data_IF_334900046216
#
_entry.id   IF_334900046216
#
_cell.length_a   1.000
_cell.length_b   1.000
_cell.length_c   1.000
_cell.angle_alpha   90.00
_cell.angle_beta   90.00
_cell.angle_gamma   90.00
#
_symmetry.space_group_name_H-M   'P 1'
#
loop_
_entity.id
_entity.type
_entity.pdbx_description
1 polymer ?
#
# COMPACT_ATOMS: atom_id res chain seq x y z
N UNK A 1 4.30 -21.21 -9.59
CA UNK A 1 4.67 -19.34 -10.17
C UNK A 1 3.50 -18.92 -9.58
N UNK A 2 4.02 -17.68 -9.05
CA UNK A 2 3.00 -16.48 -8.51
C UNK A 2 2.18 -15.94 -9.61
N UNK A 3 0.92 -15.94 -9.77
CA UNK A 3 0.47 -14.96 -10.93
C UNK A 3 0.15 -13.85 -10.16
N UNK A 4 0.35 -12.65 -11.16
CA UNK A 4 0.25 -11.31 -11.05
C UNK A 4 -1.04 -11.20 -11.69
N UNK A 5 -1.87 -10.01 -11.30
CA UNK A 5 -2.93 -8.85 -11.89
C UNK A 5 -2.77 -8.29 -12.04
N UNK A 6 -2.37 -6.75 -13.17
CA UNK A 6 -2.63 -5.88 -13.30
C UNK A 6 -4.18 -4.90 -13.41
N UNK A 7 -4.43 -4.15 -12.52
CA UNK A 7 -5.88 -3.69 -12.26
C UNK A 7 -5.53 -1.85 -12.62
N UNK A 8 -6.32 -1.73 -14.04
CA UNK A 8 -6.47 -0.43 -14.23
C UNK A 8 -7.47 -0.07 -13.81
N UNK A 9 -7.59 1.44 -13.37
CA UNK A 9 -9.23 1.73 -13.02
C UNK A 9 -9.36 3.11 -13.96
N UNK A 10 -10.16 3.45 -14.51
CA UNK A 10 -10.90 4.82 -14.57
C UNK A 10 -11.85 5.17 -13.49
N UNK A 11 -11.85 6.63 -12.96
CA UNK A 11 -12.72 7.24 -12.58
C UNK A 11 -12.83 8.42 -13.04
N UNK A 12 -14.27 9.36 -12.73
CA UNK A 12 -14.71 10.36 -13.36
C UNK A 12 -14.00 12.06 -12.59
N UNK A 13 -14.34 11.75 -11.46
CA UNK A 13 -13.92 12.72 -10.67
C UNK A 13 -13.24 12.38 -9.06
N UNK A 14 -13.07 13.10 -8.03
CA UNK A 14 -12.21 13.01 -6.99
C UNK A 14 -13.15 12.22 -5.80
N UNK A 15 -14.29 12.42 -5.83
CA UNK A 15 -14.90 11.98 -4.71
C UNK A 15 -15.51 10.46 -5.27
N UNK A 16 -15.59 10.06 -6.59
CA UNK A 16 -15.58 8.34 -7.11
C UNK A 16 -14.09 7.85 -6.64
N UNK A 17 -13.23 8.44 -6.86
CA UNK A 17 -11.79 8.45 -6.29
C UNK A 17 -11.46 8.20 -4.92
N UNK A 18 -12.18 8.81 -3.99
CA UNK A 18 -12.09 8.67 -2.44
C UNK A 18 -12.96 7.30 -2.31
N UNK A 19 -13.88 7.27 -2.96
CA UNK A 19 -14.63 6.12 -2.63
C UNK A 19 -14.07 4.51 -3.15
N UNK A 20 -13.39 4.43 -4.24
CA UNK A 20 -12.48 3.44 -5.02
C UNK A 20 -11.51 3.17 -4.09
N UNK A 21 -10.75 4.64 -3.52
CA UNK A 21 -9.56 4.02 -2.52
C UNK A 21 -9.92 3.83 -1.23
N UNK A 22 -10.52 4.14 -0.32
CA UNK A 22 -11.30 3.57 0.44
C UNK A 22 -11.55 1.95 0.44
N UNK A 23 -12.13 1.63 -0.36
CA UNK A 23 -12.68 -0.29 -0.78
C UNK A 23 -11.75 -0.96 -1.75
N UNK A 24 -10.56 -0.36 -2.08
CA UNK A 24 -9.52 -1.24 -3.05
C UNK A 24 -8.35 -0.94 -2.01
N UNK A 25 -8.10 -0.68 -0.75
CA UNK A 25 -7.23 -0.60 0.50
C UNK A 25 -6.94 -2.27 0.67
N UNK A 26 -6.06 -2.70 0.30
CA UNK A 26 -4.89 -3.71 0.46
C UNK A 26 -5.58 -4.73 -1.05
N UNK A 27 -5.62 -4.13 -2.24
CA UNK A 27 -6.10 -5.17 -3.15
C UNK A 27 -4.86 -5.27 -3.60
N UNK A 28 -3.88 -4.63 -3.86
CA UNK A 28 -2.24 -4.71 -4.17
C UNK A 28 -1.42 -3.90 -4.23
N UNK A 29 -0.37 -3.24 -5.10
CA UNK A 29 0.35 -2.36 -4.94
C UNK A 29 0.08 -1.15 -5.92
N UNK A 30 -0.21 -0.19 -5.75
CA UNK A 30 -0.69 0.69 -6.31
C UNK A 30 1.24 1.23 -7.46
N UNK A 31 0.85 1.43 -8.46
CA UNK A 31 2.38 1.39 -8.72
C UNK A 31 2.19 2.79 -10.04
N UNK A 32 1.26 3.84 -9.95
CA UNK A 32 1.16 4.60 -10.50
C UNK A 32 -0.91 4.58 -10.29
N UNK A 33 -0.86 6.68 -10.50
CA UNK A 33 -2.02 6.76 -10.18
C UNK A 33 -3.34 5.59 -11.28
N UNK A 34 -3.89 4.81 -11.10
CA UNK A 34 -5.23 4.07 -11.12
C UNK A 34 -4.67 2.78 -12.04
N UNK A 35 -3.07 2.33 -11.55
CA UNK A 35 -2.59 1.13 -11.87
C UNK A 35 -2.18 0.48 -10.55
N UNK A 36 -2.95 -0.47 -10.10
CA UNK A 36 -2.17 -1.34 -9.19
C UNK A 36 -2.20 -3.00 -9.74
N UNK A 37 -0.66 -3.40 -9.26
CA UNK A 37 -0.69 -4.83 -9.34
C UNK A 37 -0.90 -5.29 -7.80
N UNK A 38 -2.13 -6.58 -8.20
CA UNK A 38 -2.49 -7.43 -6.96
C UNK A 38 -1.13 -8.91 -7.68
N UNK A 39 -1.45 -9.36 -6.13
CA UNK A 39 -1.41 -11.16 -6.06
C UNK A 39 -2.07 -11.90 -5.71
N UNK A 40 -3.22 -11.38 -5.36
CA UNK A 40 -4.54 -12.02 -5.22
C UNK A 40 -5.08 -13.10 -6.45
N UNK A 41 -5.94 -13.91 -5.40
CA UNK A 41 -6.49 -14.29 -6.85
C UNK A 41 -7.49 -13.74 -7.21
N UNK A 42 -7.73 -13.95 -9.60
CA UNK A 42 -8.57 -13.10 -10.01
C UNK A 42 -9.66 -13.01 -9.56
N UNK A 43 -10.67 -14.28 -8.73
CA UNK A 43 -11.57 -13.89 -8.26
C UNK A 43 -12.29 -13.43 -6.75
N UNK A 44 -10.72 -13.36 -6.24
CA UNK A 44 -10.95 -12.16 -5.16
C UNK A 44 -10.92 -10.66 -5.49
N UNK A 45 -10.31 -10.33 -6.47
CA UNK A 45 -10.05 -9.36 -7.19
C UNK A 45 -10.92 -8.71 -8.08
N UNK A 46 -11.68 -9.15 -8.91
CA UNK A 46 -13.10 -9.17 -9.21
C UNK A 46 -14.38 -8.92 -8.07
N UNK A 47 -14.19 -9.79 -7.01
CA UNK A 47 -15.31 -9.11 -6.31
C UNK A 47 -15.25 -8.03 -5.33
N UNK A 48 -13.80 -7.78 -5.37
CA UNK A 48 -13.71 -7.06 -4.37
C UNK A 48 -14.00 -5.09 -5.40
N UNK A 49 -13.59 -5.31 -6.81
CA UNK A 49 -13.87 -4.37 -7.77
C UNK A 49 -15.57 -4.17 -7.72
N UNK A 50 -16.31 -5.61 -8.18
CA UNK A 50 -17.76 -5.83 -8.30
C UNK A 50 -18.39 -5.30 -6.99
N UNK A 51 -18.05 -5.14 -5.56
CA UNK A 51 -18.34 -4.44 -4.43
C UNK A 51 -18.19 -3.02 -4.73
N UNK A 52 -17.46 -2.50 -5.25
CA UNK A 52 -17.22 -1.03 -5.26
C UNK A 52 -17.93 0.01 -6.48
N UNK A 53 -18.40 -1.23 -7.46
CA UNK A 53 -19.25 -0.48 -8.63
C UNK A 53 -20.63 -1.11 -7.95
N UNK A 54 -21.04 -1.91 -7.00
CA UNK A 54 -22.31 -1.97 -6.82
C UNK A 54 -22.27 -0.53 -5.81
N UNK A 55 -21.84 -0.12 -4.59
CA UNK A 55 -22.16 0.68 -3.83
C UNK A 55 -21.61 2.33 -4.93
N UNK A 56 -21.20 2.30 -5.97
CA UNK A 56 -21.38 3.41 -6.47
C UNK A 56 -22.50 3.70 -7.37
N UNK A 57 -23.68 2.57 -8.02
CA UNK A 57 -25.14 2.60 -8.35
C UNK A 57 -25.44 2.95 -7.29
N UNK A 58 -25.90 2.27 -6.26
CA UNK A 58 -26.19 2.93 -4.83
C UNK A 58 -26.49 4.53 -5.24
N UNK A 59 -25.11 4.89 -4.97
CA UNK A 59 -25.14 6.67 -4.24
C UNK A 59 -25.69 7.28 -6.04
N UNK A 60 -25.16 6.62 -7.19
CA UNK A 60 -25.73 7.32 -8.39
C UNK A 60 -27.16 7.49 -8.49
N UNK A 61 -27.62 6.45 -7.98
CA UNK A 61 -29.08 6.06 -8.00
C UNK A 61 -29.72 7.22 -6.84
N UNK A 62 -28.74 7.97 -6.09
CA UNK A 62 -29.20 8.85 -5.01
C UNK A 62 -29.06 10.70 -5.96
N UNK A 63 -28.91 10.51 -7.04
CA UNK A 63 -28.34 11.76 -7.43
C UNK A 63 -26.90 12.31 -7.82
N UNK A 64 -26.27 11.44 -7.61
CA UNK A 64 -24.35 11.64 -7.81
C UNK A 64 -24.35 11.38 -9.53
N UNK A 65 -23.46 12.38 -9.80
CA UNK A 65 -22.42 11.91 -10.95
C UNK A 65 -21.13 11.36 -10.82
N UNK A 66 -20.95 10.27 -11.86
CA UNK A 66 -19.72 9.55 -11.57
C UNK A 66 -19.00 8.36 -12.54
N UNK A 67 -18.15 8.12 -13.04
CA UNK A 67 -18.23 7.12 -13.58
C UNK A 67 -16.76 6.11 -13.23
N UNK A 68 -17.23 4.92 -12.71
CA UNK A 68 -16.04 4.20 -13.26
C UNK A 68 -15.80 3.03 -13.56
N UNK A 69 -14.30 2.96 -13.99
CA UNK A 69 -14.61 1.48 -15.21
C UNK A 69 -13.19 0.81 -14.41
N UNK A 70 -13.22 -0.42 -14.87
CA UNK A 70 -11.70 -1.08 -14.90
C UNK A 70 -11.52 -2.19 -15.40
N UNK A 71 -9.74 -2.72 -15.38
CA UNK A 71 -9.38 -3.73 -16.43
C UNK A 71 -9.30 -4.85 -15.35
N UNK A 72 -9.09 -5.91 -15.34
CA UNK A 72 -7.92 -6.80 -14.92
C UNK A 72 -7.22 -7.34 -16.11
N UNK A 73 -6.24 -7.44 -15.86
CA UNK A 73 -5.18 -7.94 -17.22
C UNK A 73 -4.51 -9.31 -15.93
N UNK A 74 -4.54 -10.47 -16.17
CA UNK A 74 -3.29 -11.84 -15.70
C UNK A 74 -2.50 -11.19 -17.11
N UNK A 75 -1.18 -11.15 -16.05
CA UNK A 75 0.06 -10.61 -16.84
C UNK A 75 0.55 -12.39 -16.38
N UNK A 76 1.19 -12.95 -17.63
CA UNK A 76 2.66 -13.44 -18.00
C UNK A 76 3.70 -12.95 -17.67
N UNK A 77 4.70 -13.66 -17.17
CA UNK A 77 5.58 -13.42 -16.73
C UNK A 77 6.71 -12.62 -17.76
N UNK A 78 6.80 -12.52 -18.80
CA UNK A 78 7.40 -11.82 -20.23
C UNK A 78 6.47 -10.75 -19.04
N UNK A 79 5.15 -10.15 -19.91
CA UNK A 79 4.56 -9.11 -19.41
C UNK A 79 4.73 -8.37 -18.13
N UNK A 80 5.29 -9.31 -16.86
CA UNK A 80 5.71 -9.19 -15.50
C UNK A 80 7.12 -8.40 -14.85
N UNK A 81 7.75 -9.21 -16.22
CA UNK A 81 9.23 -8.61 -16.17
C UNK A 81 8.96 -6.91 -16.74
N UNK A 82 9.01 -7.00 -17.52
CA UNK A 82 8.27 -5.07 -18.26
C UNK A 82 8.21 -4.45 -17.53
N UNK A 83 7.19 -4.77 -16.14
CA UNK A 83 6.53 -3.51 -15.29
C UNK A 83 7.32 -3.78 -14.21
N UNK A 84 8.20 -4.87 -13.61
CA UNK A 84 9.30 -5.20 -12.76
C UNK A 84 10.02 -3.64 -12.04
N UNK A 85 10.37 -3.14 -13.28
CA UNK A 85 11.07 -1.97 -12.68
C UNK A 85 10.27 -0.76 -11.58
N UNK A 86 8.56 -0.54 -12.42
CA UNK A 86 7.78 -0.01 -11.88
C UNK A 86 7.54 -0.29 -10.18
N UNK A 87 7.29 -1.31 -10.10
CA UNK A 87 7.44 -1.41 -9.02
C UNK A 87 8.59 -1.84 -7.76
N UNK A 88 10.05 -2.06 -8.32
CA UNK A 88 10.89 -1.34 -7.40
C UNK A 88 11.12 -0.17 -7.02
N UNK A 89 10.82 0.64 -8.61
CA UNK A 89 11.24 2.17 -7.78
C UNK A 89 9.48 2.70 -7.22
N UNK A 90 8.18 2.14 -7.01
CA UNK A 90 7.58 2.73 -6.16
C UNK A 90 7.95 1.86 -4.60
N UNK A 91 8.56 0.43 -4.22
CA UNK A 91 9.09 0.28 -3.52
C UNK A 91 10.28 0.56 -2.70
N UNK A 92 11.24 1.42 -3.32
CA UNK A 92 12.10 2.52 -2.99
C UNK A 92 11.79 4.02 -2.25
N UNK A 93 10.69 4.19 -2.92
CA UNK A 93 9.99 5.39 -2.59
C UNK A 93 9.09 4.77 -1.56
N UNK A 94 8.58 4.25 -1.23
CA UNK A 94 7.89 3.61 0.04
C UNK A 94 8.87 3.45 1.23
N UNK A 95 10.09 2.69 0.81
CA UNK A 95 11.18 3.17 2.00
C UNK A 95 11.76 3.88 2.36
N UNK A 96 12.29 5.19 1.41
CA UNK A 96 12.46 6.31 1.60
C UNK A 96 11.30 7.37 2.51
N UNK A 97 10.30 7.24 1.98
CA UNK A 97 8.71 7.67 3.26
C UNK A 97 9.07 7.09 4.43
N UNK A 98 9.23 5.78 4.79
CA UNK A 98 9.04 4.64 5.69
C UNK A 98 10.52 5.33 6.32
N UNK A 99 11.56 5.50 5.87
CA UNK A 99 12.74 6.08 6.51
C UNK A 99 12.58 7.06 7.46
N UNK A 100 12.44 8.57 6.37
CA UNK A 100 12.24 9.31 6.63
C UNK A 100 11.44 9.99 8.24
N UNK A 101 9.90 9.11 7.77
CA UNK A 101 8.90 9.10 9.49
C UNK A 101 9.67 8.40 10.31
N UNK A 102 10.38 7.27 10.53
CA UNK A 102 10.79 6.47 11.58
C UNK A 102 11.75 7.19 12.04
N UNK A 103 12.96 7.89 11.20
CA UNK A 103 14.21 8.70 11.88
C UNK A 103 13.30 10.06 12.78
N UNK A 104 12.23 10.82 12.41
CA UNK A 104 11.45 11.64 12.92
C UNK A 104 10.92 10.84 13.95
N UNK A 105 10.39 9.87 13.65
CA UNK A 105 9.03 9.10 15.19
C UNK A 105 10.80 8.72 16.38
N UNK A 106 11.55 8.16 15.70
CA UNK A 106 12.88 8.04 16.90
C UNK A 106 13.54 9.07 17.44
N UNK A 107 13.72 10.54 17.34
CA UNK A 107 13.49 11.50 17.68
C UNK A 107 12.57 11.98 18.32
N UNK A 108 11.43 11.58 18.48
CA UNK A 108 10.55 11.97 19.01
C UNK A 108 9.67 11.12 20.33
N UNK A 109 10.63 9.33 20.34
CA UNK A 109 10.25 8.91 21.44
C UNK A 109 11.62 8.82 22.30
N UNK A 110 12.83 9.92 21.82
CA UNK A 110 13.56 9.94 22.73
C UNK A 110 13.48 10.84 23.58
N UNK A 111 12.79 11.79 23.22
CA UNK A 111 11.99 13.51 23.65
C UNK A 111 10.89 13.29 24.60
N UNK A 112 10.08 12.75 24.48
CA UNK A 112 8.64 12.83 24.71
C UNK A 112 8.03 10.68 24.75
N UNK A 113 6.86 11.14 26.02
CA UNK A 113 6.33 9.70 25.97
C UNK A 113 4.59 10.16 25.75
N UNK A 114 4.26 9.13 25.55
CA UNK A 114 2.72 9.64 25.70
C UNK A 114 1.73 8.67 24.82
N UNK A 115 0.40 9.18 24.73
CA UNK A 115 -0.56 8.48 23.87
C UNK A 115 -0.22 8.29 22.72
N UNK A 116 -0.13 9.29 21.97
CA UNK A 116 0.42 10.18 20.62
C UNK A 116 1.49 9.20 20.01
N UNK A 117 2.74 8.75 21.00
CA UNK A 117 3.84 8.36 20.64
C UNK A 117 3.46 6.75 20.45
N UNK A 118 2.80 6.58 21.43
CA UNK A 118 2.02 4.90 21.14
C UNK A 118 1.60 4.49 19.80
N UNK A 119 0.20 5.50 19.14
CA UNK A 119 -0.25 5.26 18.40
C UNK A 119 0.92 5.47 17.06
N UNK A 120 1.35 6.26 16.85
CA UNK A 120 2.51 6.70 15.95
C UNK A 120 3.21 5.34 15.95
N UNK A 121 3.84 5.20 17.44
CA UNK A 121 4.56 3.47 16.67
C UNK A 121 3.95 2.38 15.82
N UNK A 122 2.68 2.46 16.58
CA UNK A 122 2.18 1.10 16.34
C UNK A 122 0.89 1.43 14.63
N UNK A 123 1.37 2.41 13.77
CA UNK A 123 1.03 2.82 12.69
C UNK A 123 2.25 2.92 12.37
N UNK A 124 3.42 2.97 12.59
CA UNK A 124 4.60 2.51 12.10
C UNK A 124 4.71 1.44 11.70
N UNK A 125 4.59 0.37 13.14
CA UNK A 125 5.15 -0.90 12.83
C UNK A 125 4.24 -1.76 11.84
N UNK A 126 2.79 -1.24 11.65
CA UNK A 126 2.04 -2.10 10.74
C UNK A 126 2.23 -1.53 9.25
N UNK A 127 2.62 -0.41 9.15
CA UNK A 127 3.37 -0.05 7.55
C UNK A 127 4.50 -0.60 7.21
N UNK A 128 5.93 -0.67 8.54
CA UNK A 128 6.76 -1.89 8.55
C UNK A 128 6.50 -3.06 7.93
N UNK A 129 5.99 -3.24 8.51
CA UNK A 129 5.29 -4.86 8.05
C UNK A 129 4.60 -5.07 6.63
N UNK A 130 4.02 -4.36 6.59
CA UNK A 130 3.23 -4.41 5.19
C UNK A 130 4.36 -4.46 4.24
N UNK A 131 5.34 -3.22 3.84
CA UNK A 131 6.22 -2.43 3.38
C UNK A 131 7.13 -4.50 3.02
N UNK A 132 7.38 -4.96 4.11
CA UNK A 132 8.69 -6.11 4.31
C UNK A 132 7.59 -7.05 3.40
N UNK A 133 6.09 -7.57 3.65
CA UNK A 133 5.61 -8.21 3.29
C UNK A 133 5.51 -7.96 1.70
N UNK A 134 5.27 -6.77 1.22
CA UNK A 134 4.96 -6.42 -0.57
C UNK A 134 6.49 -6.91 -0.81
N UNK A 135 7.66 -6.34 -0.09
CA UNK A 135 9.14 -6.68 -1.06
C UNK A 135 9.29 -7.98 -0.98
N UNK A 136 8.49 -9.15 0.13
CA UNK A 136 8.97 -10.52 -0.31
C UNK A 136 7.82 -11.07 -1.52
N UNK A 137 6.95 -10.58 -1.83
CA UNK A 137 5.72 -10.67 -2.51
C UNK A 137 6.12 -10.91 -3.92
N UNK A 138 6.82 -10.03 -4.28
CA UNK A 138 7.66 -9.00 -5.63
C UNK A 138 9.36 -10.15 -5.60
N UNK A 139 9.63 -10.31 -4.60
CA UNK A 139 11.34 -10.56 -4.29
C UNK A 139 12.16 -9.72 -4.87
N UNK A 140 11.81 -8.43 -4.33
CA UNK A 140 12.86 -7.23 -4.36
C UNK A 140 13.47 -6.73 -2.61
N UNK A 141 14.75 -6.98 -3.07
CA UNK A 141 15.60 -6.74 -2.28
C UNK A 141 16.36 -5.63 -2.39
N UNK A 142 16.59 -4.87 -1.68
CA UNK A 142 17.63 -3.74 -1.76
C UNK A 142 18.39 -2.86 -0.79
N UNK A 143 19.12 -1.89 -0.63
CA UNK A 143 19.77 -1.24 0.59
C UNK A 143 18.93 -0.39 1.55
N UNK A 144 17.80 0.12 0.65
CA UNK A 144 16.91 0.86 1.68
C UNK A 144 15.81 0.07 2.46
N UNK A 145 15.46 -1.07 2.04
CA UNK A 145 14.83 -2.29 3.21
C UNK A 145 15.11 -2.40 3.97
N UNK A 146 16.75 -2.84 3.84
CA UNK A 146 17.86 -3.18 4.65
C UNK A 146 17.85 -1.83 6.23
N UNK A 147 17.93 -0.77 5.61
CA UNK A 147 17.95 0.85 6.16
C UNK A 147 16.65 0.73 7.01
N UNK A 148 15.70 0.26 6.53
CA UNK A 148 14.12 0.37 7.08
C UNK A 148 13.96 -0.52 8.15
N UNK A 149 14.08 -2.16 7.68
CA UNK A 149 14.75 -2.66 8.74
C UNK A 149 15.55 -2.66 10.36
N UNK A 150 16.78 -2.01 9.79
CA UNK A 150 17.23 -1.39 10.97
C UNK A 150 16.67 -0.56 11.49
N UNK A 151 16.11 0.18 11.56
CA UNK A 151 15.40 1.86 11.28
C UNK A 151 14.15 0.94 12.58
N UNK A 152 13.33 0.37 11.89
CA UNK A 152 12.39 -0.42 12.70
C UNK A 152 12.81 -1.42 14.08
N UNK A 153 13.97 -2.24 13.91
CA UNK A 153 14.59 -2.59 15.40
C UNK A 153 14.91 -1.58 16.44
N UNK A 154 15.84 -0.50 15.92
CA UNK A 154 16.49 0.60 16.95
C UNK A 154 15.05 1.28 17.14
N UNK A 155 13.70 1.77 16.41
CA UNK A 155 12.48 2.26 17.34
C UNK A 155 12.16 1.33 18.05
N UNK A 156 11.48 0.14 18.06
CA UNK A 156 11.30 -0.93 18.96
C UNK A 156 12.24 -0.68 20.27
N UNK A 157 13.51 -1.04 20.06
CA UNK A 157 14.24 -0.84 21.01
C UNK A 157 13.77 0.33 22.24
N UNK A 158 14.10 1.30 21.82
CA UNK A 158 14.02 3.08 22.55
C UNK A 158 12.21 3.10 22.59
N UNK A 159 11.26 2.61 21.99
CA UNK A 159 9.98 2.56 22.40
C UNK A 159 9.81 1.46 23.31
N UNK A 160 10.24 0.49 23.89
CA UNK A 160 10.37 -0.82 25.13
C UNK A 160 11.23 0.49 26.72
N UNK A 161 12.34 0.49 25.76
CA UNK A 161 13.14 1.49 26.89
C UNK A 161 12.31 2.70 27.84
N UNK A 162 11.66 3.41 26.95
CA UNK A 162 10.73 4.38 27.28
C UNK A 162 9.36 4.08 28.06
N UNK A 163 8.77 2.87 27.52
CA UNK A 163 7.53 2.59 28.29
C UNK A 163 7.66 1.51 29.07
N UNK A 164 8.89 1.16 29.42
CA UNK A 164 9.20 0.36 30.93
C UNK A 164 8.98 1.15 31.84
#
# INVERSE_FOLDING_TARGET
MRRFILILTYVSNDEVQGLVNRHLTGLGLSVLPNVVISWLPKQEVERKLLSVKEKLIDIIERGFEGEFAYAIIELTDEQFKVIRPLIVRKLENDSQRLISWGEALLRRIRSQRGEKIRREFSRFDREYRQLVSIHEVFDVSNELLNKVMELARELRIEYDRRNK
#
